data_IF_382395977477
#
_entry.id   IF_382395977477
#
_cell.length_a   1.000
_cell.length_b   1.000
_cell.length_c   1.000
_cell.angle_alpha   90.00
_cell.angle_beta   90.00
_cell.angle_gamma   90.00
#
_symmetry.space_group_name_H-M   'P 1'
#
loop_
_entity.id
_entity.type
_entity.pdbx_description
1 polymer ?
#
# COMPACT_ATOMS: atom_id res chain seq x y z
N UNK A 1 19.22 4.73 25.03
CA UNK A 1 19.65 3.36 24.43
C UNK A 1 18.50 2.33 24.82
N UNK A 2 18.42 1.52 23.80
CA UNK A 2 17.62 0.47 24.12
C UNK A 2 18.58 -1.03 24.50
N UNK A 3 17.78 -0.96 25.74
CA UNK A 3 18.82 -1.91 26.99
C UNK A 3 17.38 -3.28 26.86
N UNK A 4 18.22 -4.74 27.12
CA UNK A 4 17.60 -5.31 27.65
C UNK A 4 17.59 -5.45 28.72
N UNK A 5 16.23 -5.82 29.64
CA UNK A 5 16.12 -5.76 31.20
C UNK A 5 15.44 -6.78 31.47
N UNK A 6 15.82 -7.50 32.73
CA UNK A 6 14.80 -8.56 33.31
C UNK A 6 14.22 -8.13 34.46
N UNK A 7 12.82 -8.86 34.22
CA UNK A 7 11.83 -8.36 35.23
C UNK A 7 12.56 -9.09 36.51
N UNK A 8 13.16 -8.16 37.60
CA UNK A 8 13.02 -8.71 38.82
C UNK A 8 11.59 -8.78 39.75
N UNK A 9 11.20 -7.90 39.89
CA UNK A 9 9.54 -8.13 40.88
C UNK A 9 8.58 -7.46 40.05
N UNK A 10 7.27 -7.37 40.56
CA UNK A 10 6.15 -7.18 39.77
C UNK A 10 4.87 -6.71 41.03
N UNK A 11 4.87 -5.32 41.08
CA UNK A 11 3.76 -4.87 42.21
C UNK A 11 2.97 -4.03 41.67
N UNK A 12 2.00 -3.69 42.52
CA UNK A 12 0.82 -3.35 41.70
C UNK A 12 0.58 -1.86 40.68
N UNK A 13 1.59 -1.56 41.28
CA UNK A 13 2.07 0.00 40.43
C UNK A 13 2.83 0.06 39.45
N UNK A 14 3.94 -0.54 39.98
CA UNK A 14 5.58 -0.73 39.01
C UNK A 14 6.08 -2.60 38.45
N UNK A 15 6.71 -2.15 37.78
CA UNK A 15 7.63 -3.57 37.39
C UNK A 15 8.84 -3.20 37.82
N UNK A 16 9.66 -3.74 38.30
CA UNK A 16 10.64 -3.49 38.85
C UNK A 16 11.62 -4.42 37.42
N UNK A 17 12.66 -3.92 37.47
CA UNK A 17 14.01 -4.20 36.39
C UNK A 17 15.43 -4.14 36.37
N UNK A 18 15.80 -5.44 36.19
CA UNK A 18 17.25 -4.93 36.37
C UNK A 18 18.14 -5.25 34.96
N UNK A 19 18.14 -3.77 34.66
CA UNK A 19 18.99 -3.16 33.46
C UNK A 19 20.95 -3.82 33.70
N UNK A 20 21.06 -4.66 34.32
CA UNK A 20 22.26 -5.06 34.49
C UNK A 20 23.81 -3.68 34.87
N UNK A 21 22.59 -2.44 35.16
CA UNK A 21 23.52 -1.31 35.79
C UNK A 21 23.49 -1.27 36.94
N UNK A 22 24.18 -0.79 38.09
CA UNK A 22 24.15 -0.74 39.37
C UNK A 22 22.99 -0.34 40.25
N UNK A 23 22.04 -0.22 39.40
CA UNK A 23 20.80 0.44 40.18
C UNK A 23 19.51 -0.37 39.27
N UNK A 24 18.39 -0.69 39.93
CA UNK A 24 17.07 -1.14 39.60
C UNK A 24 16.16 -0.20 39.15
N UNK A 25 15.48 -0.59 37.65
CA UNK A 25 14.70 0.55 37.06
C UNK A 25 13.47 0.22 37.57
N UNK A 26 12.55 0.78 37.38
CA UNK A 26 10.76 1.33 37.87
C UNK A 26 9.99 1.28 36.61
N UNK A 27 9.35 0.71 35.97
CA UNK A 27 8.58 0.90 35.11
C UNK A 27 7.41 0.75 35.42
N UNK A 28 6.30 1.94 34.87
CA UNK A 28 4.41 2.39 35.87
C UNK A 28 4.16 0.95 34.71
N UNK A 29 3.37 0.20 35.95
CA UNK A 29 2.46 -0.68 35.02
C UNK A 29 1.22 -0.02 34.06
N UNK A 30 1.17 1.15 33.99
CA UNK A 30 0.32 1.91 32.88
C UNK A 30 0.73 1.73 31.44
N UNK A 31 2.55 1.66 31.15
CA UNK A 31 2.97 1.53 30.22
C UNK A 31 2.86 0.04 29.70
N UNK A 32 2.01 -0.79 30.19
CA UNK A 32 1.43 -2.30 30.31
C UNK A 32 -0.26 -2.55 29.57
N UNK A 33 -0.74 -1.11 29.98
CA UNK A 33 -2.28 -1.35 30.44
C UNK A 33 -2.68 -1.97 28.80
N UNK A 34 -2.17 -1.65 28.13
CA UNK A 34 -2.67 -1.95 26.74
C UNK A 34 -2.11 -2.95 25.75
N UNK A 35 -1.34 -4.08 26.41
CA UNK A 35 -0.49 -5.17 26.01
C UNK A 35 -1.51 -6.55 26.68
N UNK A 36 -1.89 -7.83 25.82
CA UNK A 36 -2.15 -8.88 25.95
C UNK A 36 -1.24 -9.66 27.26
N UNK A 37 0.45 -8.93 26.64
CA UNK A 37 1.62 -8.83 27.24
C UNK A 37 1.25 -9.22 29.07
N UNK A 38 0.39 -8.04 29.91
CA UNK A 38 1.06 -8.16 31.18
C UNK A 38 0.31 -9.68 31.68
N UNK A 39 -0.41 -10.36 31.16
CA UNK A 39 -1.04 -11.67 31.48
C UNK A 39 0.03 -13.06 31.46
N UNK A 40 1.24 -12.72 30.12
CA UNK A 40 2.65 -13.29 30.05
C UNK A 40 4.04 -13.18 30.68
N UNK A 41 3.81 -11.53 31.31
CA UNK A 41 5.27 -11.12 31.92
C UNK A 41 5.37 -12.17 33.39
N UNK A 42 6.27 -12.90 33.47
CA UNK A 42 6.54 -13.25 34.54
C UNK A 42 7.94 -12.85 35.10
N UNK A 43 8.44 -13.07 36.52
CA UNK A 43 9.25 -12.43 36.97
C UNK A 43 10.89 -13.66 36.44
N UNK A 44 11.71 -13.29 35.77
CA UNK A 44 12.52 -13.52 34.77
C UNK A 44 12.47 -13.40 33.30
N UNK A 45 11.34 -12.87 33.22
CA UNK A 45 11.44 -12.39 31.87
C UNK A 45 11.96 -11.51 30.95
N UNK A 46 12.43 -11.25 30.06
CA UNK A 46 13.18 -10.47 29.47
C UNK A 46 12.53 -9.02 28.91
N UNK A 47 12.68 -8.26 28.80
CA UNK A 47 11.64 -6.69 28.17
C UNK A 47 12.80 -5.48 27.82
N UNK A 48 12.43 -5.28 26.35
CA UNK A 48 13.63 -4.44 25.94
C UNK A 48 13.00 -2.50 26.94
N UNK A 49 13.64 -1.55 26.81
CA UNK A 49 13.60 -0.82 27.72
C UNK A 49 14.74 0.26 27.15
N UNK A 50 13.84 1.62 27.50
CA UNK A 50 14.58 2.78 26.87
C UNK A 50 15.12 3.16 27.99
N UNK A 51 16.59 3.70 28.35
CA UNK A 51 17.51 4.59 29.31
C UNK A 51 16.74 5.76 28.62
N UNK A 52 16.72 6.47 29.82
CA UNK A 52 16.34 8.04 29.54
C UNK A 52 17.81 8.17 30.04
N UNK A 53 17.78 8.61 31.27
CA UNK A 53 19.12 8.78 32.21
C UNK A 53 19.24 8.15 33.38
N UNK A 54 20.44 7.90 33.66
CA UNK A 54 21.26 7.20 34.86
C UNK A 54 21.11 8.17 36.05
N UNK A 55 21.12 8.89 36.27
CA UNK A 55 21.32 9.38 37.70
C UNK A 55 20.23 10.67 37.36
N UNK A 56 18.68 10.65 38.38
CA UNK A 56 17.93 11.24 38.85
C UNK A 56 18.65 11.91 39.93
N UNK A 57 17.86 13.45 40.29
CA UNK A 57 18.14 13.77 41.79
C UNK A 57 17.91 13.14 43.16
N UNK A 58 17.48 11.52 42.65
CA UNK A 58 16.97 10.82 43.86
C UNK A 58 17.96 9.84 43.88
N UNK A 59 18.32 9.52 42.42
CA UNK A 59 19.29 8.37 42.69
C UNK A 59 18.99 6.66 41.83
N UNK A 60 17.43 7.27 41.17
CA UNK A 60 16.43 6.62 40.49
C UNK A 60 16.68 6.20 38.86
N UNK A 61 16.83 5.53 38.05
CA UNK A 61 17.04 5.04 36.47
C UNK A 61 15.68 5.20 36.27
N UNK A 62 15.14 6.27 34.99
CA UNK A 62 14.19 6.85 34.70
C UNK A 62 14.62 5.80 33.36
N UNK A 63 13.64 4.92 33.27
CA UNK A 63 13.61 3.89 32.41
C UNK A 63 11.77 3.69 31.58
N UNK A 64 11.75 3.88 30.28
CA UNK A 64 10.21 3.75 29.45
C UNK A 64 10.73 2.38 28.60
N UNK A 65 9.47 1.68 28.62
CA UNK A 65 9.03 0.68 27.93
C UNK A 65 8.61 0.99 26.76
N UNK A 66 7.39 2.32 27.00
CA UNK A 66 6.97 3.23 25.47
C UNK A 66 7.94 3.71 25.10
N UNK A 67 8.60 4.30 25.47
CA UNK A 67 9.98 5.42 24.25
C UNK A 67 10.73 3.44 23.58
N UNK A 68 10.99 2.73 24.43
CA UNK A 68 11.90 1.41 23.67
C UNK A 68 11.38 0.68 22.38
N UNK A 69 9.65 0.65 22.39
CA UNK A 69 8.92 -0.10 21.22
C UNK A 69 8.48 1.22 20.27
N UNK A 70 8.46 2.41 20.92
CA UNK A 70 8.57 3.49 19.63
C UNK A 70 9.69 3.43 18.40
N UNK A 71 10.93 3.48 19.63
CA UNK A 71 11.87 3.23 18.45
C UNK A 71 12.47 2.31 17.86
N UNK A 72 11.51 0.68 18.05
CA UNK A 72 12.14 -0.41 17.70
C UNK A 72 10.71 -0.15 16.44
N UNK A 73 10.06 0.44 16.60
CA UNK A 73 8.65 0.39 15.80
C UNK A 73 9.37 1.34 14.70
N UNK A 74 10.01 2.61 14.67
CA UNK A 74 10.73 3.22 14.01
C UNK A 74 11.83 2.81 13.44
N UNK A 75 12.97 2.12 13.88
CA UNK A 75 13.50 1.15 13.26
C UNK A 75 13.04 0.42 12.13
N UNK A 76 12.08 -0.07 12.49
CA UNK A 76 10.90 -1.44 11.43
C UNK A 76 10.94 -0.87 10.02
N UNK A 77 9.82 0.47 10.62
CA UNK A 77 9.33 1.55 9.41
C UNK A 77 10.52 1.82 8.76
N UNK A 78 11.38 2.49 9.26
CA UNK A 78 12.61 2.83 8.01
C UNK A 78 12.87 1.57 7.19
N UNK A 79 13.12 0.39 8.03
CA UNK A 79 13.96 -0.76 6.93
C UNK A 79 12.56 -0.92 5.89
N UNK A 80 11.54 -1.18 6.54
CA UNK A 80 9.79 -1.13 5.21
C UNK A 80 9.74 -0.27 4.45
N UNK A 81 10.30 0.98 4.80
CA UNK A 81 10.21 2.13 3.87
C UNK A 81 11.31 2.21 3.41
N UNK A 82 12.22 1.41 3.00
CA UNK A 82 13.53 1.72 2.47
C UNK A 82 13.16 0.40 1.30
N UNK A 83 12.62 -0.96 1.53
CA UNK A 83 12.12 -2.06 1.03
C UNK A 83 10.77 -2.04 0.23
N UNK A 84 10.04 -0.85 0.80
CA UNK A 84 8.75 -0.98 0.12
C UNK A 84 7.82 -1.97 0.47
N UNK A 85 7.93 -2.37 1.68
CA UNK A 85 7.29 -4.03 1.58
C UNK A 85 5.80 -3.39 2.46
N UNK A 86 4.80 -4.52 2.57
CA UNK A 86 3.58 -4.43 2.48
C UNK A 86 3.08 -4.71 4.09
N UNK A 87 2.66 -3.82 4.68
CA UNK A 87 2.86 -3.76 6.03
C UNK A 87 0.97 -3.60 6.46
N UNK A 88 0.71 -4.30 7.61
CA UNK A 88 -0.55 -4.34 8.33
C UNK A 88 -0.68 -3.22 9.14
N UNK A 89 -1.90 -2.61 8.75
CA UNK A 89 -2.35 -1.35 9.89
C UNK A 89 -3.82 -1.17 9.74
N UNK A 90 -3.85 -0.90 11.02
CA UNK A 90 -5.67 -0.36 11.60
C UNK A 90 -6.25 0.90 11.22
N UNK A 91 -6.93 1.54 10.71
CA UNK A 91 -7.65 3.02 10.91
C UNK A 91 -8.04 3.05 12.13
N UNK A 92 -7.91 4.13 12.88
CA UNK A 92 -8.18 4.19 14.14
C UNK A 92 -9.09 5.88 14.20
N UNK A 93 -8.52 6.23 13.38
CA UNK A 93 -9.49 7.79 13.44
C UNK A 93 -9.40 8.75 12.14
N UNK A 94 -10.32 9.51 12.11
CA UNK A 94 -10.76 10.20 11.15
C UNK A 94 -10.16 12.17 11.12
N UNK A 95 -9.17 12.71 10.46
CA UNK A 95 -8.97 13.89 10.68
C UNK A 95 -9.73 14.81 9.81
N UNK A 96 -9.11 16.23 9.77
CA UNK A 96 -8.75 16.65 8.23
C UNK A 96 -7.95 16.48 7.60
N UNK A 97 -8.27 15.80 6.19
CA UNK A 97 -7.36 16.19 4.98
C UNK A 97 -6.73 14.19 4.97
N UNK A 98 -7.76 13.59 6.15
CA UNK A 98 -7.00 12.31 5.70
C UNK A 98 -7.47 11.28 7.09
N UNK A 99 -6.84 10.31 7.38
CA UNK A 99 -6.98 9.00 8.13
C UNK A 99 -5.76 9.04 9.12
N UNK A 100 -6.04 8.49 10.31
CA UNK A 100 -5.14 7.64 11.54
C UNK A 100 -5.31 6.63 11.38
N UNK A 101 -3.73 5.56 10.79
CA UNK A 101 -3.68 3.90 10.99
C UNK A 101 -2.83 3.70 11.79
N UNK A 102 -3.22 3.66 12.58
CA UNK A 102 -1.77 2.06 13.48
C UNK A 102 -1.55 1.25 13.10
N UNK A 103 -0.20 1.55 13.46
CA UNK A 103 1.23 0.36 12.33
C UNK A 103 1.98 0.19 13.05
N UNK A 104 1.97 -1.32 13.44
CA UNK A 104 2.96 -1.44 14.43
C UNK A 104 2.95 -0.94 15.67
N UNK A 105 1.85 -0.48 16.16
CA UNK A 105 1.68 0.84 17.62
C UNK A 105 1.79 2.11 17.36
N UNK A 106 2.82 2.88 16.18
CA UNK A 106 3.05 4.37 15.82
C UNK A 106 1.82 4.59 14.92
N UNK A 107 1.19 5.73 15.23
CA UNK A 107 0.25 6.68 14.94
C UNK A 107 1.20 7.25 13.07
N UNK A 108 0.23 6.65 12.46
CA UNK A 108 0.55 7.05 10.62
C UNK A 108 -0.68 8.04 10.88
N UNK A 109 -0.27 9.06 9.18
CA UNK A 109 -0.91 9.58 8.58
C UNK A 109 -1.23 9.16 6.82
N UNK A 110 -2.29 8.55 7.09
CA UNK A 110 -3.18 8.33 5.64
C UNK A 110 -3.88 9.06 4.81
N UNK A 111 -3.24 9.92 3.99
CA UNK A 111 -3.98 11.32 3.57
C UNK A 111 -5.18 10.39 2.67
N UNK A 112 -6.61 11.25 2.69
CA UNK A 112 -7.84 10.95 2.22
C UNK A 112 -7.62 10.17 0.76
N UNK A 113 -6.43 10.94 -0.13
CA UNK A 113 -6.20 10.27 -1.59
C UNK A 113 -5.51 9.24 -1.72
N UNK A 114 -5.26 8.70 -0.46
CA UNK A 114 -4.15 7.42 -0.80
C UNK A 114 -4.80 6.25 0.14
N UNK A 115 -6.09 6.25 0.18
CA UNK A 115 -6.91 5.39 1.17
C UNK A 115 -7.27 4.26 -0.13
N UNK A 116 -7.44 5.07 -1.13
CA UNK A 116 -8.19 3.88 -2.58
C UNK A 116 -7.52 4.64 -3.93
N UNK A 117 -8.10 3.89 -4.58
CA UNK A 117 -6.89 4.10 -6.19
C UNK A 117 -8.79 5.09 -6.73
N UNK A 118 -9.55 4.75 -6.30
CA UNK A 118 -11.24 5.84 -6.61
C UNK A 118 -11.15 6.47 -5.26
N UNK A 119 -11.93 8.07 -5.61
CA UNK A 119 -11.86 8.35 -4.34
C UNK A 119 -13.45 8.14 -3.39
N UNK A 120 -13.56 7.39 -2.24
CA UNK A 120 -14.53 6.77 -1.83
C UNK A 120 -14.75 7.75 -0.74
N UNK A 121 -16.72 7.54 -1.33
CA UNK A 121 -17.39 8.50 -0.23
C UNK A 121 -17.45 8.55 0.94
N UNK A 122 -17.33 6.84 1.56
CA UNK A 122 -17.99 6.63 2.11
C UNK A 122 -16.43 5.25 3.08
N UNK A 123 -16.09 5.77 4.13
CA UNK A 123 -14.80 4.94 4.33
C UNK A 123 -15.13 4.20 5.90
N UNK A 124 -16.27 4.66 6.06
CA UNK A 124 -16.52 3.82 8.05
C UNK A 124 -16.25 2.21 7.49
N UNK A 125 -16.63 1.70 6.93
CA UNK A 125 -16.26 0.11 6.79
C UNK A 125 -14.74 -0.73 6.71
N UNK A 126 -13.64 0.52 6.97
CA UNK A 126 -12.50 0.59 6.33
C UNK A 126 -11.89 0.88 8.37
N UNK A 127 -13.04 1.53 8.97
CA UNK A 127 -12.48 1.80 10.18
C UNK A 127 -12.31 0.38 11.04
N UNK A 128 -11.62 0.22 11.93
CA UNK A 128 -10.65 -1.01 12.62
C UNK A 128 -10.74 -2.13 11.58
N UNK A 129 -10.39 -1.77 10.66
CA UNK A 129 -10.07 -3.20 9.67
C UNK A 129 -8.86 -3.22 9.89
N UNK A 130 -7.75 -4.63 9.54
CA UNK A 130 -6.75 -5.16 8.79
C UNK A 130 -6.78 -4.70 7.79
N UNK A 131 -5.85 -3.00 6.78
CA UNK A 131 -5.46 -2.88 5.95
C UNK A 131 -3.68 -3.00 5.43
N UNK A 132 -3.91 -3.40 4.57
CA UNK A 132 -2.42 -3.36 3.96
C UNK A 132 -1.85 -2.13 3.49
N UNK A 133 -0.57 -1.46 3.94
CA UNK A 133 -0.53 -0.22 3.33
C UNK A 133 0.98 -0.09 3.41
N UNK A 134 1.80 0.78 2.32
CA UNK A 134 3.21 0.83 2.35
C UNK A 134 3.06 2.61 2.74
N UNK A 135 4.40 2.40 3.48
CA UNK A 135 5.00 3.52 3.85
C UNK A 135 5.86 4.31 2.73
N UNK A 136 4.70 5.87 2.50
CA UNK A 136 5.36 6.50 1.37
C UNK A 136 6.28 7.55 1.95
N UNK A 137 6.35 8.20 3.05
CA UNK A 137 7.15 9.18 3.59
C UNK A 137 7.24 9.31 4.88
N UNK A 138 8.63 9.29 5.38
CA UNK A 138 8.82 9.35 6.92
C UNK A 138 9.93 10.45 7.02
N UNK A 139 9.56 11.38 8.05
CA UNK A 139 9.91 12.59 8.67
C UNK A 139 10.31 12.32 10.01
N UNK A 140 11.40 11.73 10.30
CA UNK A 140 12.28 11.73 11.67
C UNK A 140 11.99 12.59 12.22
N UNK A 141 12.61 13.75 12.10
CA UNK A 141 11.92 15.18 13.03
C UNK A 141 11.19 15.53 13.69
N UNK A 142 9.57 15.11 12.70
CA UNK A 142 8.40 15.63 13.87
C UNK A 142 7.77 14.44 13.80
N UNK A 143 8.31 12.98 13.77
CA UNK A 143 8.24 12.17 14.53
C UNK A 143 6.76 11.10 13.30
N UNK A 144 6.74 11.70 12.21
CA UNK A 144 5.25 11.36 11.65
C UNK A 144 5.47 10.47 10.04
N UNK A 145 5.02 9.36 9.82
CA UNK A 145 4.48 8.83 8.80
C UNK A 145 3.81 8.69 8.17
N UNK A 146 4.01 8.98 6.64
CA UNK A 146 2.64 8.85 5.64
C UNK A 146 2.71 7.41 5.63
N UNK A 147 1.51 6.85 4.93
CA UNK A 147 1.24 5.45 4.96
C UNK A 147 0.11 5.63 3.32
N UNK A 148 0.03 4.88 2.50
CA UNK A 148 -0.87 4.46 1.45
C UNK A 148 -1.36 3.08 1.24
N UNK A 149 -2.01 2.79 1.05
CA UNK A 149 -3.08 2.15 0.99
C UNK A 149 -3.69 1.94 -0.70
N UNK A 150 -3.91 2.87 -1.23
CA UNK A 150 -3.25 3.19 -2.80
C UNK A 150 -2.16 2.27 -3.57
N UNK A 151 -1.24 2.61 -2.78
CA UNK A 151 0.18 1.87 -3.66
C UNK A 151 0.40 0.75 -3.35
N UNK A 152 -0.15 -0.25 -2.57
CA UNK A 152 -0.84 -1.25 -2.37
C UNK A 152 -1.70 -1.89 -3.73
N UNK A 153 -2.91 -1.40 -3.70
CA UNK A 153 -3.82 -2.06 -4.63
C UNK A 153 -3.14 -1.29 -5.97
N UNK A 154 -2.43 -0.44 -6.09
CA UNK A 154 -1.95 0.11 -7.30
C UNK A 154 -0.56 -1.32 -8.01
N UNK A 155 0.28 -2.13 -6.68
CA UNK A 155 1.03 -2.51 -7.06
C UNK A 155 0.56 -3.97 -7.19
N UNK A 156 -0.63 -4.47 -6.72
CA UNK A 156 -1.51 -5.49 -7.11
C UNK A 156 -1.75 -5.74 -8.03
N UNK A 157 -2.52 -4.66 -8.81
CA UNK A 157 -2.91 -4.47 -10.30
C UNK A 157 -1.58 -4.61 -11.33
N UNK A 158 -1.05 -3.63 -10.53
CA UNK A 158 0.32 -3.69 -11.63
C UNK A 158 0.66 -5.29 -11.90
N UNK A 159 0.73 -6.01 -10.98
CA UNK A 159 1.55 -7.08 -10.40
C UNK A 159 0.30 -7.97 -11.67
N UNK A 160 -0.97 -8.07 -11.44
CA UNK A 160 -1.71 -9.05 -12.44
C UNK A 160 -1.83 -8.59 -13.89
N UNK A 161 -1.66 -7.05 -14.22
CA UNK A 161 -1.82 -6.71 -15.36
C UNK A 161 -0.49 -7.45 -15.97
N UNK A 162 0.91 -7.17 -15.56
CA UNK A 162 2.06 -7.94 -15.65
C UNK A 162 2.06 -9.13 -16.02
N UNK A 163 1.15 -9.98 -15.75
CA UNK A 163 1.15 -11.20 -15.74
C UNK A 163 -0.06 -11.82 -16.91
N UNK A 164 -1.24 -11.00 -17.12
CA UNK A 164 -1.95 -11.14 -17.68
C UNK A 164 -1.20 -10.62 -19.11
N UNK A 165 -0.14 -9.96 -19.55
CA UNK A 165 0.61 -8.98 -20.53
C UNK A 165 1.67 -10.31 -20.93
N UNK A 166 1.73 -11.30 -20.14
CA UNK A 166 2.79 -12.40 -20.33
C UNK A 166 2.08 -13.45 -21.11
N UNK A 167 0.80 -13.93 -21.24
CA UNK A 167 -0.34 -14.25 -21.66
C UNK A 167 -0.74 -13.99 -22.75
N UNK A 168 -0.36 -12.78 -23.27
CA UNK A 168 -0.61 -11.73 -24.47
C UNK A 168 0.47 -11.78 -25.58
N UNK A 169 0.22 -12.58 -26.88
CA UNK A 169 0.94 -12.35 -27.74
C UNK A 169 1.27 -11.05 -28.60
N UNK A 170 2.08 -10.09 -29.16
CA UNK A 170 1.84 -9.37 -30.24
C UNK A 170 1.22 -10.47 -31.35
N UNK A 171 0.27 -9.58 -32.33
CA UNK A 171 -0.01 -10.60 -33.25
C UNK A 171 -1.80 -11.39 -32.79
N UNK A 172 -2.00 -11.61 -31.81
CA UNK A 172 -3.20 -12.94 -30.85
C UNK A 172 -4.27 -11.14 -31.30
N UNK A 173 -5.23 -12.63 -31.58
CA UNK A 173 -6.61 -12.16 -31.91
C UNK A 173 -7.38 -12.09 -30.92
N UNK A 174 -8.00 -11.22 -30.40
CA UNK A 174 -9.03 -10.68 -29.47
C UNK A 174 -10.63 -10.60 -29.68
N UNK A 175 -11.46 -11.87 -28.81
CA UNK A 175 -12.75 -11.79 -29.59
C UNK A 175 -13.46 -10.99 -28.84
N UNK A 176 -12.79 -10.80 -27.39
CA UNK A 176 -13.83 -10.52 -26.38
C UNK A 176 -13.11 -9.10 -25.73
N UNK A 177 -12.77 -7.99 -26.26
CA UNK A 177 -12.48 -6.70 -26.02
C UNK A 177 -13.82 -6.09 -26.06
N UNK A 178 -13.81 -5.60 -24.65
CA UNK A 178 -15.01 -4.47 -24.10
C UNK A 178 -14.76 -2.98 -24.12
N UNK A 179 -15.61 -2.18 -25.22
CA UNK A 179 -15.46 -0.70 -25.10
C UNK A 179 -15.41 -0.27 -23.64
N UNK A 180 -14.15 0.38 -22.83
CA UNK A 180 -14.94 1.05 -21.97
C UNK A 180 -15.32 2.67 -21.96
N UNK A 181 -14.23 3.14 -23.27
CA UNK A 181 -14.53 4.63 -23.07
C UNK A 181 -14.04 4.78 -24.80
N UNK A 182 -15.01 6.14 -25.80
CA UNK A 182 -14.64 6.42 -26.52
C UNK A 182 -13.98 8.02 -26.70
N UNK A 183 -12.80 8.24 -27.46
CA UNK A 183 -12.56 9.72 -27.10
C UNK A 183 -12.41 10.03 -28.92
N UNK A 184 -11.90 11.37 -29.12
CA UNK A 184 -11.56 11.86 -30.87
C UNK A 184 -11.06 11.37 -31.51
N UNK A 185 -9.98 11.00 -30.51
CA UNK A 185 -8.52 9.82 -31.14
C UNK A 185 -8.55 8.52 -31.02
N UNK A 186 -9.24 7.93 -30.55
CA UNK A 186 -9.50 6.66 -30.53
C UNK A 186 -10.65 5.79 -29.43
N UNK A 187 -10.67 4.45 -29.32
CA UNK A 187 -11.65 3.94 -28.43
C UNK A 187 -10.51 2.97 -27.31
N UNK A 188 -11.10 3.31 -26.18
CA UNK A 188 -10.19 2.34 -24.91
C UNK A 188 -10.97 1.39 -24.86
N UNK A 189 -10.16 0.01 -24.26
CA UNK A 189 -10.96 -1.26 -24.72
C UNK A 189 -9.79 -1.92 -23.32
N UNK A 190 -11.40 -2.76 -22.70
CA UNK A 190 -10.77 -3.58 -21.81
C UNK A 190 -10.20 -5.09 -22.33
N UNK A 191 -9.14 -5.24 -22.37
CA UNK A 191 -8.87 -7.29 -22.78
C UNK A 191 -8.51 -7.87 -21.34
N UNK A 192 -9.21 -8.72 -20.86
CA UNK A 192 -8.92 -9.13 -19.54
C UNK A 192 -8.84 -8.68 -18.29
N UNK A 193 -8.91 -7.13 -18.14
CA UNK A 193 -8.10 -5.98 -17.05
C UNK A 193 -7.40 -5.46 -17.59
N UNK A 194 -6.88 -5.46 -18.93
CA UNK A 194 -5.85 -4.87 -19.51
C UNK A 194 -6.47 -3.73 -20.43
N UNK A 195 -5.88 -2.57 -20.01
CA UNK A 195 -6.57 -1.11 -20.99
C UNK A 195 -5.11 -1.25 -22.23
N UNK A 196 -6.58 -1.38 -23.45
CA UNK A 196 -6.00 -1.20 -25.04
C UNK A 196 -6.61 -0.41 -25.40
N UNK A 197 -5.35 0.33 -26.34
CA UNK A 197 -5.89 1.56 -27.18
C UNK A 197 -6.29 1.00 -28.33
N UNK A 198 -7.19 1.23 -29.07
CA UNK A 198 -7.07 1.35 -30.42
C UNK A 198 -7.50 2.77 -31.04
N UNK A 199 -6.51 3.09 -31.67
CA UNK A 199 -6.26 4.39 -32.25
C UNK A 199 -7.75 4.65 -33.63
N UNK A 200 -8.13 5.81 -33.73
CA UNK A 200 -9.20 5.86 -35.07
C UNK A 200 -8.11 5.64 -36.55
N UNK A 201 -6.99 5.51 -36.83
CA UNK A 201 -6.43 5.05 -37.97
C UNK A 201 -6.61 3.42 -38.15
N UNK A 202 -6.78 2.73 -36.73
CA UNK A 202 -6.85 1.18 -36.73
C UNK A 202 -8.14 0.75 -36.42
N UNK A 203 -8.95 1.67 -36.69
CA UNK A 203 -10.85 1.39 -36.22
C UNK A 203 -11.10 0.74 -38.09
N UNK A 204 -10.46 1.53 -39.09
CA UNK A 204 -11.34 1.30 -40.57
C UNK A 204 -10.35 1.41 -41.15
N UNK A 205 -10.63 0.82 -42.78
CA UNK A 205 -10.07 1.65 -44.04
C UNK A 205 -10.59 2.71 -44.37
N UNK A 206 -11.65 2.49 -43.86
CA UNK A 206 -12.82 3.95 -44.36
C UNK A 206 -12.02 5.23 -43.19
N UNK A 207 -12.64 6.60 -43.74
CA UNK A 207 -12.64 7.85 -43.00
C UNK A 207 -13.01 7.57 -42.06
N UNK A 208 -13.30 7.02 -40.45
CA UNK A 208 -13.95 7.82 -39.95
C UNK A 208 -13.91 8.97 -38.98
N UNK A 209 -15.13 9.94 -38.86
CA UNK A 209 -15.00 10.99 -38.52
C UNK A 209 -15.33 10.92 -36.71
N UNK A 210 -16.22 10.08 -36.12
CA UNK A 210 -16.08 10.32 -34.43
C UNK A 210 -16.19 8.38 -34.40
N UNK A 211 -15.03 8.04 -33.72
CA UNK A 211 -15.11 6.64 -33.15
C UNK A 211 -16.51 6.34 -32.50
N UNK A 212 -16.91 7.31 -31.44
CA UNK A 212 -18.10 7.00 -31.23
C UNK A 212 -19.83 6.69 -31.98
N UNK A 213 -19.15 6.73 -33.10
CA UNK A 213 -20.70 6.58 -34.28
C UNK A 213 -20.59 4.94 -34.61
N UNK A 214 -19.48 4.10 -34.37
CA UNK A 214 -19.62 2.96 -34.67
C UNK A 214 -19.30 2.29 -33.54
N UNK A 215 -19.09 2.64 -32.41
CA UNK A 215 -18.79 1.59 -31.54
C UNK A 215 -19.88 2.11 -30.25
N UNK A 216 -20.19 1.45 -29.52
CA UNK A 216 -21.44 1.75 -28.36
C UNK A 216 -19.87 1.03 -27.08
N UNK A 217 -20.25 1.71 -25.79
CA UNK A 217 -19.72 1.59 -24.67
C UNK A 217 -20.20 0.64 -24.32
N UNK A 218 -19.44 -0.49 -24.05
CA UNK A 218 -19.89 -1.57 -22.78
C UNK A 218 -19.94 -3.07 -24.44
N UNK A 219 -19.95 -2.35 -25.67
CA UNK A 219 -19.65 -3.39 -26.70
C UNK A 219 -18.84 -4.40 -26.90
N UNK A 220 -18.65 -5.85 -27.19
CA UNK A 220 -17.46 -6.31 -27.49
C UNK A 220 -16.81 -6.41 -28.77
N UNK A 221 -15.63 -6.26 -29.26
CA UNK A 221 -15.15 -6.09 -30.36
C UNK A 221 -14.08 -7.31 -30.16
N UNK A 222 -14.07 -7.37 -31.69
CA UNK A 222 -12.54 -8.62 -32.06
C UNK A 222 -11.39 -7.78 -32.62
N UNK A 223 -10.54 -7.78 -31.84
CA UNK A 223 -9.54 -6.91 -32.05
C UNK A 223 -7.96 -7.48 -32.39
N UNK A 224 -7.04 -7.13 -33.14
CA UNK A 224 -5.99 -8.05 -33.01
C UNK A 224 -4.86 -6.70 -32.43
N UNK A 225 -4.14 -7.76 -31.42
CA UNK A 225 -3.01 -6.72 -30.82
C UNK A 225 -1.85 -6.42 -31.57
N UNK A 226 -1.28 -5.37 -31.97
CA UNK A 226 -0.41 -4.68 -32.92
C UNK A 226 1.12 -4.73 -32.20
N UNK A 227 0.73 -3.87 -30.71
CA UNK A 227 1.94 -3.67 -30.08
C UNK A 227 1.50 -3.91 -28.38
N UNK A 228 2.59 -4.37 -27.91
CA UNK A 228 2.59 -4.48 -26.49
C UNK A 228 3.87 -3.25 -25.96
N UNK A 229 3.18 -2.00 -25.14
CA UNK A 229 4.15 -1.38 -24.07
C UNK A 229 4.23 -2.08 -22.77
N UNK A 230 4.91 -2.81 -22.25
CA UNK A 230 5.56 -3.37 -20.80
C UNK A 230 6.12 -2.50 -19.82
N UNK A 231 6.32 -0.83 -20.54
CA UNK A 231 6.69 0.18 -19.59
C UNK A 231 5.50 0.79 -18.47
N UNK A 232 4.60 0.98 -20.21
CA UNK A 232 3.45 1.59 -19.46
C UNK A 232 2.15 0.65 -19.19
N UNK A 233 2.52 -0.41 -19.43
CA UNK A 233 1.36 -1.66 -18.93
C UNK A 233 0.35 -1.09 -20.26
N UNK A 234 0.39 -0.76 -21.02
CA UNK A 234 -0.66 -0.65 -22.53
C UNK A 234 -0.31 -1.51 -23.26
N UNK A 235 -1.51 -1.92 -24.10
CA UNK A 235 -1.91 -2.17 -25.31
C UNK A 235 -1.97 -1.92 -26.93
N UNK A 236 -1.82 -1.64 -27.85
CA UNK A 236 -2.20 -1.02 -28.91
C UNK A 236 -3.13 -2.34 -29.80
N UNK A 237 -4.18 -2.18 -30.24
CA UNK A 237 -5.19 -2.98 -30.74
C UNK A 237 -5.62 -2.42 -31.89
N UNK A 238 -5.83 -3.07 -33.32
CA UNK A 238 -6.00 -3.10 -34.42
C UNK A 238 -7.19 -3.74 -34.83
N UNK A 239 -8.43 -3.45 -34.93
CA UNK A 239 -9.51 -3.44 -36.11
C UNK A 239 -9.05 -4.04 -37.79
N UNK A 240 -8.58 -2.95 -38.13
CA UNK A 240 -8.13 -2.98 -39.53
C UNK A 240 -6.93 -4.73 -39.66
N UNK A 241 -6.17 -4.57 -38.71
CA UNK A 241 -5.44 -6.16 -38.93
C UNK A 241 -6.08 -6.95 -39.17
N UNK A 242 -6.98 -7.17 -38.72
CA UNK A 242 -8.54 -8.53 -39.06
C UNK A 242 -8.98 -8.71 -40.35
N UNK A 243 -9.25 -7.39 -40.91
CA UNK A 243 -9.70 -7.34 -42.58
C UNK A 243 -8.83 -7.26 -43.34
N UNK A 244 -8.49 -8.32 -44.10
CA UNK A 244 -7.72 -7.87 -45.16
C UNK A 244 -7.69 -6.54 -45.81
N UNK A 245 -6.85 -5.87 -46.87
CA UNK A 245 -6.82 -4.73 -47.13
C UNK A 245 -7.51 -5.21 -48.94
N UNK A 246 -8.72 -4.12 -48.64
CA UNK A 246 -9.61 -4.65 -49.99
C UNK A 246 -8.71 -3.76 -51.13
N UNK A 247 -7.33 -3.46 -51.24
CA UNK A 247 -6.73 -2.85 -52.37
C UNK A 247 -5.43 -3.56 -52.13
N UNK A 248 -5.16 -4.53 -51.44
CA UNK A 248 -4.12 -5.92 -52.01
C UNK A 248 -4.43 -6.59 -53.01
N UNK A 249 -5.39 -6.69 -53.62
CA UNK A 249 -5.51 -7.52 -54.73
C UNK A 249 -6.22 -6.53 -55.82
N UNK A 250 -5.80 -5.23 -56.23
CA UNK A 250 -5.96 -4.12 -57.08
C UNK A 250 -4.16 -4.34 -58.25
N UNK A 251 -4.51 -5.37 -58.96
CA UNK A 251 -3.33 -5.23 -59.91
C UNK A 251 -3.95 -4.63 -61.46
#
# INVERSE_FOLDING_TARGET
EIIKATVTEITKNFIVVDCKAKMEGMIPIEEFKNDDELTKLKVGSQIDVYLERIESFKGEIIISRDKARKMKAWKKMEKVFETQEEMTGYITGKIKGGFIATVEGLPCFMPSSQIDVRPLKKVDHLMNTPVKVIATRIDKNRGNVCVSRRAVLEKSKNAEITEALKNIKVNDIVDNAIVKATTDWGIFLDINGIDALLHVSDLSHGRVKKPADLVTIGQKIKVKITKIDEKTNRVSASVKALTEDPYENIE
#
